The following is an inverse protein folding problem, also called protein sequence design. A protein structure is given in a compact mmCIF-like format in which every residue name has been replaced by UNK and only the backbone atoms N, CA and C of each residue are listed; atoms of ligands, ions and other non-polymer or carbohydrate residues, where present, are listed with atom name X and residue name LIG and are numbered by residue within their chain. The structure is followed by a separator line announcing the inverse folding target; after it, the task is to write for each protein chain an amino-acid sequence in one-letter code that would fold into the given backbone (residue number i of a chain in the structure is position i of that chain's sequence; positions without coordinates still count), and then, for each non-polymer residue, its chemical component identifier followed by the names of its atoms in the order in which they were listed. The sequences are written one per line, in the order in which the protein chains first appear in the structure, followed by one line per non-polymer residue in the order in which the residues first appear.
data_IF_913443503495
#
_entry.id   IF_913443503495
#
_cell.length_a   1.000
_cell.length_b   1.000
_cell.length_c   1.000
_cell.angle_alpha   90.00
_cell.angle_beta   90.00
_cell.angle_gamma   90.00
#
_symmetry.space_group_name_H-M   'P 1'
#
loop_
_entity.id
_entity.type
_entity.pdbx_description
1 polymer ?
#
# COMPACT_ATOMS: atom_id res chain seq x y z
N UNK A 1 -12.89 -8.65 -2.45
CA UNK A 1 -11.63 -7.65 -2.16
C UNK A 1 -12.55 -6.20 -1.91
N UNK A 2 -13.03 -5.48 -2.76
CA UNK A 2 -13.89 -4.56 -1.85
C UNK A 2 -15.06 -4.89 -0.51
N UNK A 3 -15.47 -6.02 -0.37
CA UNK A 3 -16.30 -6.03 0.92
C UNK A 3 -15.72 -6.36 2.03
N UNK A 4 -14.75 -7.14 2.28
CA UNK A 4 -13.62 -7.57 3.16
C UNK A 4 -12.96 -6.07 3.38
N UNK A 5 -12.61 -5.58 3.12
CA UNK A 5 -11.58 -4.26 3.60
C UNK A 5 -12.30 -3.46 3.52
N UNK A 6 -13.30 -2.69 2.58
CA UNK A 6 -13.72 -1.70 3.33
C UNK A 6 -14.91 -1.98 4.12
N UNK A 7 -14.81 -2.94 4.85
CA UNK A 7 -16.52 -3.35 5.91
C UNK A 7 -15.36 -3.40 7.03
N UNK A 8 -14.16 -3.78 7.31
CA UNK A 8 -12.75 -3.61 8.06
C UNK A 8 -12.78 -2.08 8.58
N UNK A 9 -12.45 -1.51 7.51
CA UNK A 9 -12.29 -0.01 7.31
C UNK A 9 -13.26 0.64 7.73
N UNK A 10 -14.30 0.69 7.59
CA UNK A 10 -15.52 1.46 8.00
C UNK A 10 -15.42 1.12 9.23
N UNK A 11 -15.55 -0.01 9.87
CA UNK A 11 -15.70 0.07 11.49
C UNK A 11 -14.66 0.11 12.19
N UNK A 12 -13.66 0.43 11.64
CA UNK A 12 -12.47 0.70 12.56
C UNK A 12 -11.56 -0.41 13.49
N UNK A 13 -11.98 -1.72 12.66
CA UNK A 13 -11.15 -3.36 13.20
C UNK A 13 -10.16 -2.96 12.44
N UNK A 14 -9.94 -2.52 11.33
CA UNK A 14 -8.61 -1.99 10.40
C UNK A 14 -8.51 -0.81 10.23
N UNK A 15 -7.20 -0.60 10.38
CA UNK A 15 -6.97 1.12 9.93
C UNK A 15 -6.08 1.38 8.52
N UNK A 16 -6.43 2.34 7.65
CA UNK A 16 -5.68 2.49 6.58
C UNK A 16 -4.79 4.10 6.79
N UNK A 17 -3.70 3.65 5.87
CA UNK A 17 -2.71 5.20 5.98
C UNK A 17 -2.62 5.02 4.48
N UNK A 18 -2.10 6.22 4.41
CA UNK A 18 -1.85 6.97 2.73
C UNK A 18 -0.25 7.10 2.59
N UNK A 19 0.44 6.49 1.14
CA UNK A 19 1.60 5.97 1.05
C UNK A 19 2.21 6.48 0.14
N UNK A 20 2.55 7.87 -0.43
CA UNK A 20 2.84 8.89 -1.05
C UNK A 20 4.09 9.55 -1.05
N UNK A 21 4.23 9.99 -0.58
CA UNK A 21 5.56 11.23 -0.11
C UNK A 21 7.31 9.60 -0.06
N UNK A 22 7.97 10.21 -0.92
CA UNK A 22 9.29 9.89 -1.18
C UNK A 22 10.34 10.88 -0.45
N UNK A 23 11.70 10.75 0.02
CA UNK A 23 12.59 11.66 0.30
C UNK A 23 12.73 12.92 -0.81
N UNK A 24 12.61 12.35 -1.95
CA UNK A 24 13.01 13.19 -3.03
C UNK A 24 11.66 13.28 -3.77
N UNK A 25 10.62 12.72 -3.19
CA UNK A 25 9.35 13.62 -4.24
C UNK A 25 7.94 13.92 -2.74
N UNK A 26 7.81 15.27 -2.64
CA UNK A 26 6.89 15.63 -2.03
C UNK A 26 5.39 16.30 -2.39
N UNK A 27 5.98 17.04 -2.86
CA UNK A 27 4.97 18.55 -3.54
C UNK A 27 4.62 17.65 -5.18
N UNK A 28 5.96 17.23 -5.06
CA UNK A 28 5.86 16.77 -6.87
C UNK A 28 5.66 15.16 -6.74
N UNK A 29 4.62 14.52 -6.48
CA UNK A 29 4.45 13.32 -6.52
C UNK A 29 4.73 12.72 -7.59
N UNK A 30 4.85 13.46 -8.79
CA UNK A 30 4.61 12.52 -9.86
C UNK A 30 6.27 12.05 -9.99
N UNK A 31 7.34 12.65 -9.07
CA UNK A 31 8.95 12.22 -9.67
C UNK A 31 9.48 11.07 -8.72
N UNK A 32 8.15 10.12 -7.75
CA UNK A 32 8.36 9.25 -7.42
C UNK A 32 8.98 8.09 -7.90
N UNK A 33 9.17 7.64 -6.85
CA UNK A 33 10.35 6.78 -8.17
C UNK A 33 9.78 4.97 -7.45
N UNK A 34 9.22 4.63 -6.48
CA UNK A 34 8.37 3.55 -6.32
C UNK A 34 7.88 2.66 -7.24
N UNK A 35 7.92 1.44 -7.67
CA UNK A 35 8.05 0.84 -8.34
C UNK A 35 6.81 -0.86 -8.40
N UNK A 36 6.13 -0.82 -9.06
CA UNK A 36 5.18 -2.13 -8.71
C UNK A 36 5.30 -2.89 -10.18
N UNK A 37 5.67 -4.53 -9.87
CA UNK A 37 6.20 -4.75 -10.87
C UNK A 37 5.45 -6.71 -10.83
N UNK A 38 4.82 -6.52 -11.85
CA UNK A 38 3.79 -8.00 -11.56
C UNK A 38 3.59 -9.13 -11.22
N UNK A 39 2.98 -10.54 -10.49
CA UNK A 39 3.42 -11.58 -9.98
C UNK A 39 2.20 -12.09 -11.03
N UNK A 40 2.54 -13.44 -11.37
CA UNK A 40 2.07 -14.32 -11.93
C UNK A 40 0.52 -14.61 -11.15
N UNK A 41 0.05 -14.44 -10.45
CA UNK A 41 -1.33 -14.64 -9.67
C UNK A 41 -2.06 -13.42 -9.68
N UNK A 42 -1.61 -12.11 -10.54
CA UNK A 42 -2.62 -11.54 -10.55
C UNK A 42 -2.05 -10.18 -9.81
N UNK A 43 -1.50 -10.41 -8.74
CA UNK A 43 -1.18 -9.20 -7.45
C UNK A 43 0.57 -8.54 -8.13
N UNK A 44 0.83 -7.63 -7.31
CA UNK A 44 2.03 -6.42 -7.53
C UNK A 44 2.67 -6.74 -6.62
N UNK A 45 4.07 -6.89 -6.85
CA UNK A 45 5.64 -6.32 -5.97
C UNK A 45 5.38 -4.95 -5.80
N UNK A 46 5.44 -4.82 -4.83
CA UNK A 46 5.73 -3.24 -4.45
C UNK A 46 7.46 -2.44 -3.94
N UNK A 47 8.19 -2.20 -4.93
CA UNK A 47 9.32 -1.81 -4.34
C UNK A 47 9.69 -0.29 -4.18
N UNK A 48 9.78 0.44 -2.70
CA UNK A 48 10.28 1.85 -3.07
C UNK A 48 10.40 1.77 -1.34
N UNK A 49 10.61 3.22 -1.26
CA UNK A 49 10.52 3.78 0.46
C UNK A 49 9.38 4.62 0.10
N UNK A 50 8.79 4.93 1.26
CA UNK A 50 7.92 6.03 2.16
C UNK A 50 8.20 6.41 2.76
N UNK A 51 8.13 8.24 3.29
CA UNK A 51 8.72 8.91 4.52
C UNK A 51 7.31 9.31 5.03
N UNK A 52 7.53 10.10 6.35
CA UNK A 52 5.75 10.88 6.29
C UNK A 52 4.60 10.30 6.37
N UNK A 53 4.83 8.57 6.59
CA UNK A 53 3.16 8.19 6.36
C UNK A 53 2.74 8.54 8.00
N UNK A 54 1.84 8.96 8.52
CA UNK A 54 0.86 9.22 9.80
C UNK A 54 0.35 7.74 9.56
N UNK A 55 0.16 7.68 10.64
CA UNK A 55 -0.14 5.89 10.98
C UNK A 55 0.52 5.10 10.33
N UNK A 56 1.77 4.98 10.35
CA UNK A 56 2.34 3.97 9.09
C UNK A 56 2.52 2.37 10.06
N UNK A 57 2.20 2.80 11.29
CA UNK A 57 2.43 1.81 12.08
C UNK A 57 2.09 1.75 13.47
N UNK A 58 0.86 1.19 14.10
CA UNK A 58 0.61 1.30 15.49
C UNK A 58 0.58 -0.61 16.17
N UNK A 59 0.19 -0.07 17.36
CA UNK A 59 -0.54 -1.48 17.55
C UNK A 59 -2.24 -1.58 17.97
N UNK A 60 -2.44 -0.48 17.46
CA UNK A 60 -3.99 -0.20 17.95
C UNK A 60 -5.04 -0.64 17.31
N UNK A 61 -5.21 -1.38 15.89
CA UNK A 61 -5.63 -2.01 15.34
C UNK A 61 -5.23 -3.85 15.21
N UNK A 62 -6.08 -4.46 14.73
CA UNK A 62 -5.41 -5.65 13.99
C UNK A 62 -4.51 -6.18 12.38
N UNK A 63 -4.94 -4.92 11.91
CA UNK A 63 -4.56 -4.98 10.47
C UNK A 63 -4.32 -2.99 9.94
N UNK A 64 -3.29 -2.72 8.84
CA UNK A 64 -2.95 -1.82 8.71
C UNK A 64 -2.91 -1.60 7.16
N UNK A 65 -3.87 -1.06 6.45
CA UNK A 65 -4.10 -0.79 4.81
C UNK A 65 -3.37 -0.14 4.62
N UNK A 66 -2.24 -0.32 3.78
CA UNK A 66 -1.75 0.86 3.07
C UNK A 66 -2.05 1.28 1.99
N UNK A 67 -2.58 2.54 1.45
CA UNK A 67 -2.51 2.58 0.21
C UNK A 67 -1.23 3.57 -0.40
N UNK A 68 -0.58 2.49 -1.48
CA UNK A 68 0.56 3.14 -1.94
C UNK A 68 0.59 3.44 -3.73
N UNK A 69 1.48 4.43 -3.68
CA UNK A 69 1.51 4.79 -4.79
C UNK A 69 2.94 4.45 -5.35
N UNK A 70 2.64 3.77 -6.78
CA UNK A 70 3.79 3.25 -7.49
C UNK A 70 3.68 3.40 -9.18
N UNK A 71 4.47 3.06 -9.57
CA UNK A 71 4.68 3.18 -11.30
C UNK A 71 4.46 1.43 -11.59
N UNK A 72 3.99 1.24 -12.89
CA UNK A 72 3.73 0.00 -13.25
C UNK A 72 4.55 -0.37 -14.17
N UNK A 73 5.41 -1.10 -14.96
CA UNK A 73 6.34 -1.26 -16.12
C UNK A 73 5.71 -0.47 -17.12
N UNK A 74 6.02 0.41 -17.58
CA UNK A 74 5.54 0.96 -19.28
C UNK A 74 4.45 2.17 -18.87
N UNK A 75 4.44 2.33 -17.69
CA UNK A 75 3.89 3.52 -17.46
C UNK A 75 4.33 4.68 -17.58
N UNK A 76 3.33 5.73 -18.38
CA UNK A 76 3.93 7.16 -18.52
C UNK A 76 4.76 7.78 -17.43
N UNK A 77 5.80 9.39 -17.53
CA UNK A 77 6.15 9.85 -16.64
C UNK A 77 4.69 10.86 -16.17
N UNK A 78 4.98 11.18 -14.66
CA UNK A 78 4.85 12.16 -14.13
C UNK A 78 3.10 11.08 -13.68
N UNK A 79 2.55 12.08 -13.02
CA UNK A 79 1.10 11.42 -11.87
C UNK A 79 -0.05 11.00 -13.10
N UNK A 80 -0.03 11.07 -14.68
CA UNK A 80 -0.43 10.22 -15.13
C UNK A 80 -0.22 8.47 -14.87
N UNK A 81 1.32 8.34 -15.21
CA UNK A 81 1.40 6.96 -14.62
C UNK A 81 1.34 6.52 -13.28
N UNK A 82 0.91 7.09 -12.34
CA UNK A 82 0.80 6.10 -10.57
C UNK A 82 -0.07 6.06 -11.03
N UNK A 83 -0.38 4.68 -10.63
CA UNK A 83 -1.62 3.48 -9.73
C UNK A 83 -1.17 3.69 -8.58
N UNK A 84 -2.64 3.11 -7.75
CA UNK A 84 -2.67 3.07 -6.31
C UNK A 84 -2.87 1.39 -5.89
N UNK A 85 -2.40 1.08 -5.14
CA UNK A 85 -1.78 -0.45 -4.79
C UNK A 85 -2.22 -0.55 -3.16
N UNK A 86 -3.83 -1.51 -2.83
CA UNK A 86 -3.74 -1.81 -1.70
C UNK A 86 -2.65 -2.77 -1.49
N UNK A 87 -1.93 -2.66 -0.13
CA UNK A 87 -0.71 -3.52 0.81
C UNK A 87 -0.99 -3.17 2.37
N UNK A 88 -1.93 -4.07 2.78
CA UNK A 88 -2.41 -4.88 3.60
C UNK A 88 -0.73 -5.17 4.70
N UNK A 89 -0.39 -4.76 5.62
CA UNK A 89 0.40 -5.07 6.77
C UNK A 89 0.05 -6.94 6.94
N UNK A 90 -0.56 -7.17 6.85
CA UNK A 90 -0.60 -8.79 7.12
C UNK A 90 -1.66 -9.15 5.55
N UNK A 91 -1.23 -10.09 5.12
CA UNK A 91 -2.41 -11.18 4.14
C UNK A 91 -3.61 -10.96 4.99
N UNK A 92 -4.42 -10.99 4.68
CA UNK A 92 -6.04 -11.31 5.48
C UNK A 92 -6.12 -13.30 4.60
N UNK A 93 -6.36 -13.44 5.36
CA UNK A 93 -6.86 -15.40 5.27
C UNK A 93 -8.14 -15.29 4.37
N UNK A 94 -8.56 -16.66 4.11
CA UNK A 94 -9.54 -16.82 3.29
C UNK A 94 -10.71 -16.66 3.86
N UNK A 95 -10.98 -16.75 5.69
CA UNK A 95 -11.81 -15.87 6.67
C UNK A 95 -11.57 -14.47 6.92
N UNK A 96 -10.85 -13.75 6.26
CA UNK A 96 -10.73 -12.64 6.44
C UNK A 96 -9.84 -11.91 8.10
N UNK A 97 -9.22 -12.67 8.14
CA UNK A 97 -8.58 -12.40 9.97
C UNK A 97 -6.86 -12.46 9.16
N UNK A 98 -5.98 -11.06 10.06
CA UNK A 98 -4.74 -10.84 9.88
C UNK A 98 -3.75 -12.67 9.18
N UNK A 99 -3.51 -12.65 8.63
CA UNK A 99 -2.31 -13.86 8.35
C UNK A 99 -0.78 -13.14 8.28
N UNK A 100 -0.21 -13.95 7.03
CA UNK A 100 1.07 -13.51 7.01
C UNK A 100 1.64 -12.60 6.99
N UNK A 101 2.68 -11.59 7.32
CA UNK A 101 3.36 -10.28 7.33
C UNK A 101 3.92 -10.33 6.26
N UNK A 102 3.44 -8.67 5.47
CA UNK A 102 3.71 -8.29 3.97
C UNK A 102 5.03 -7.59 3.67
N UNK A 103 4.96 -7.00 4.94
CA UNK A 103 6.15 -5.97 4.76
C UNK A 103 7.66 -6.92 5.57
N UNK A 104 8.84 -6.74 4.78
CA UNK A 104 9.71 -7.61 5.54
C UNK A 104 10.06 -6.37 6.78
N UNK A 105 10.61 -6.67 7.87
CA UNK A 105 11.04 -5.94 8.79
C UNK A 105 12.47 -5.17 8.19
N UNK A 106 12.32 -3.96 7.93
CA UNK A 106 13.63 -2.98 7.28
C UNK A 106 14.72 -3.11 8.14
#
# INVERSE_FOLDING_TARGET
MKALYLEKLVTGEWTGTMNLTEPQAGSDVGALKSRAEPNDDGSWKIFGQKIYITWGDHDMAENIIHLVLARTPGAPAGTKGISLFVVPKFLPDAEGRPGRAMMSPV
#
